data_IF_202465358297
#
_entry.id   IF_202465358297
#
_cell.length_a   1.000
_cell.length_b   1.000
_cell.length_c   1.000
_cell.angle_alpha   90.00
_cell.angle_beta   90.00
_cell.angle_gamma   90.00
#
_symmetry.space_group_name_H-M   'P 1'
#
loop_
_entity.id
_entity.type
_entity.pdbx_description
1 polymer ?
#
# COMPACT_ATOMS: atom_id res chain seq x y z
N UNK A 1 -24.71 -3.03 24.01
CA UNK A 1 -24.01 -3.13 23.06
C UNK A 1 -24.49 -3.54 21.67
N UNK A 2 -25.87 -3.42 21.41
CA UNK A 2 -26.76 -3.74 20.18
C UNK A 2 -26.99 -2.55 19.21
N UNK A 3 -27.00 -1.41 20.05
CA UNK A 3 -27.20 -0.29 19.30
C UNK A 3 -26.13 0.56 18.35
N UNK A 4 -24.97 0.27 18.74
CA UNK A 4 -23.70 0.75 17.80
C UNK A 4 -23.43 0.19 17.05
N UNK A 5 -23.71 -0.80 17.15
CA UNK A 5 -23.02 -2.04 15.77
C UNK A 5 -24.05 -1.99 14.98
N UNK A 6 -25.52 -1.36 14.92
CA UNK A 6 -26.53 -1.17 13.98
C UNK A 6 -26.46 0.31 13.47
N UNK A 7 -26.01 1.12 14.24
CA UNK A 7 -25.80 2.57 13.40
C UNK A 7 -24.26 2.35 12.28
N UNK A 8 -23.28 1.34 13.13
CA UNK A 8 -22.16 1.14 11.99
C UNK A 8 -22.81 0.91 10.77
N UNK A 9 -23.57 -0.48 11.05
CA UNK A 9 -23.99 -1.21 9.82
C UNK A 9 -25.02 -0.06 8.95
N UNK A 10 -25.78 0.71 9.55
CA UNK A 10 -26.32 1.47 8.38
C UNK A 10 -25.75 2.95 8.10
N UNK A 11 -24.65 3.16 8.25
CA UNK A 11 -23.68 4.00 7.58
C UNK A 11 -23.14 3.17 6.26
N UNK A 12 -22.67 1.85 6.19
CA UNK A 12 -21.75 0.89 4.89
C UNK A 12 -22.69 1.15 4.02
N UNK A 13 -24.05 1.65 3.71
CA UNK A 13 -25.00 1.55 2.19
C UNK A 13 -24.81 2.94 2.15
N UNK A 14 -23.97 3.13 1.29
CA UNK A 14 -23.77 4.03 -0.02
C UNK A 14 -24.30 5.68 0.29
N UNK A 15 -23.92 5.72 2.04
CA UNK A 15 -24.08 7.15 1.89
C UNK A 15 -22.43 7.98 1.99
N UNK A 16 -22.56 8.86 1.38
CA UNK A 16 -21.06 9.64 1.37
C UNK A 16 -20.70 10.02 2.51
N UNK A 17 -19.41 9.90 3.14
CA UNK A 17 -18.93 10.32 4.21
C UNK A 17 -18.22 11.49 4.33
N UNK A 18 -18.30 12.61 5.32
CA UNK A 18 -18.05 13.82 5.50
C UNK A 18 -16.68 13.88 5.89
N UNK A 19 -15.43 14.16 5.46
CA UNK A 19 -14.29 14.01 5.84
C UNK A 19 -14.28 14.54 8.00
N UNK A 20 -14.89 15.00 8.15
CA UNK A 20 -15.14 15.30 9.83
C UNK A 20 -15.17 14.20 10.09
N UNK A 21 -16.37 13.03 10.16
CA UNK A 21 -17.30 12.13 10.10
C UNK A 21 -16.03 11.00 10.35
N UNK A 22 -15.25 11.01 9.10
CA UNK A 22 -14.17 9.84 8.98
C UNK A 22 -13.02 10.47 10.07
N UNK A 23 -12.42 11.35 10.41
CA UNK A 23 -11.43 11.69 11.49
C UNK A 23 -12.15 11.12 13.06
N UNK A 24 -13.41 11.15 13.17
CA UNK A 24 -14.12 10.84 14.48
C UNK A 24 -13.81 9.54 14.39
N UNK A 25 -14.10 8.39 13.29
CA UNK A 25 -14.32 6.92 13.37
C UNK A 25 -12.86 6.58 13.91
N UNK A 26 -11.52 7.72 13.76
CA UNK A 26 -10.41 6.90 14.18
C UNK A 26 -10.37 6.38 15.45
N UNK A 27 -9.57 5.36 15.78
CA UNK A 27 -9.98 4.60 16.57
C UNK A 27 -9.17 5.11 17.62
N UNK A 28 -9.70 5.34 19.00
CA UNK A 28 -8.70 5.76 20.16
C UNK A 28 -8.22 4.62 21.56
N UNK A 29 -7.34 5.87 21.60
CA UNK A 29 -6.67 4.97 22.56
C UNK A 29 -6.39 3.62 23.03
N UNK A 30 -4.98 3.59 22.98
CA UNK A 30 -4.65 1.76 23.03
C UNK A 30 -4.53 1.04 22.04
N UNK A 31 -4.73 1.50 20.82
CA UNK A 31 -4.03 0.55 19.70
C UNK A 31 -3.23 1.01 18.94
N UNK A 32 -2.53 1.79 19.11
CA UNK A 32 -1.29 2.67 18.26
C UNK A 32 0.02 3.38 19.08
N UNK A 33 0.56 3.01 19.14
CA UNK A 33 1.97 3.82 19.56
C UNK A 33 1.32 5.53 19.11
N UNK A 34 2.45 6.48 19.79
CA UNK A 34 1.72 7.54 19.27
C UNK A 34 2.62 8.00 17.95
N UNK A 35 3.59 7.34 17.86
CA UNK A 35 4.16 6.90 15.91
C UNK A 35 3.13 6.14 15.42
N UNK A 36 2.71 5.47 15.07
CA UNK A 36 2.00 4.49 14.40
C UNK A 36 0.82 5.58 14.18
N UNK A 37 -0.06 6.07 15.36
CA UNK A 37 -1.33 7.00 15.08
C UNK A 37 -0.66 8.28 14.06
N UNK A 38 0.39 8.72 14.46
CA UNK A 38 1.08 10.26 13.40
C UNK A 38 0.96 9.95 11.87
N UNK A 39 1.23 8.44 11.54
CA UNK A 39 1.69 7.79 10.85
C UNK A 39 0.42 7.54 9.59
N UNK A 40 -0.29 6.68 10.40
CA UNK A 40 -2.16 6.47 9.81
C UNK A 40 -2.86 7.80 9.67
N UNK A 41 -2.85 8.54 11.03
CA UNK A 41 -3.28 10.14 10.47
C UNK A 41 -3.30 10.79 9.32
N UNK A 42 -1.80 10.54 9.28
CA UNK A 42 -1.28 11.39 8.23
C UNK A 42 -1.52 10.44 7.06
N UNK A 43 -1.74 8.99 6.39
CA UNK A 43 -2.43 8.74 5.57
C UNK A 43 -3.62 9.03 5.32
N UNK A 44 -4.39 8.99 6.37
CA UNK A 44 -5.92 8.90 5.59
C UNK A 44 -5.89 10.77 5.66
N UNK A 45 -5.74 11.57 6.33
CA UNK A 45 -5.80 13.11 5.97
C UNK A 45 -5.32 13.40 4.06
N UNK A 46 -3.99 12.77 4.15
CA UNK A 46 -3.49 13.07 2.46
C UNK A 46 -4.48 12.36 1.58
N UNK A 47 -4.82 11.15 1.93
CA UNK A 47 -5.60 10.62 1.00
C UNK A 47 -6.92 11.29 0.66
N UNK A 48 -7.27 11.60 1.63
CA UNK A 48 -8.67 12.67 1.60
C UNK A 48 -8.59 13.88 1.31
N UNK A 49 -7.46 14.35 1.26
CA UNK A 49 -7.15 15.66 0.44
C UNK A 49 -7.61 15.77 -0.60
N UNK A 50 -7.63 14.61 -1.38
CA UNK A 50 -7.79 14.38 -2.65
C UNK A 50 -9.38 14.24 -3.38
N UNK A 51 -10.34 14.70 -1.91
CA UNK A 51 -11.91 14.63 -2.29
C UNK A 51 -11.95 16.12 -1.55
N UNK A 52 -11.54 16.97 -2.61
CA UNK A 52 -11.56 18.77 -2.41
C UNK A 52 -13.46 18.88 -2.53
N UNK A 53 -13.76 18.58 -3.55
CA UNK A 53 -15.07 18.47 -4.47
C UNK A 53 -15.73 17.56 -4.37
N UNK A 54 -15.80 16.60 -3.82
CA UNK A 54 -16.67 15.09 -3.81
C UNK A 54 -16.54 14.80 -2.30
N UNK A 55 -17.44 14.12 -1.55
CA UNK A 55 -17.56 13.32 -0.51
C UNK A 55 -17.27 11.91 -0.88
N UNK A 56 -16.45 11.20 -0.63
CA UNK A 56 -15.82 9.59 -0.93
C UNK A 56 -16.67 8.55 -0.19
N UNK A 57 -17.05 7.52 -0.85
CA UNK A 57 -17.93 6.58 -0.51
C UNK A 57 -17.34 6.10 0.60
N UNK A 58 -17.95 5.44 1.12
CA UNK A 58 -17.74 4.51 2.13
C UNK A 58 -16.73 3.29 1.44
N UNK A 59 -16.39 2.49 0.20
CA UNK A 59 -15.80 2.32 -0.01
C UNK A 59 -14.66 2.69 -0.37
N UNK A 60 -14.70 4.12 -0.66
CA UNK A 60 -12.95 5.12 -0.72
C UNK A 60 -12.53 5.12 0.95
N UNK A 61 -13.56 5.26 1.90
CA UNK A 61 -13.04 5.22 2.74
C UNK A 61 -12.12 3.78 3.53
N UNK A 62 -13.06 3.20 2.97
CA UNK A 62 -12.40 1.38 3.53
C UNK A 62 -10.95 1.18 2.71
N UNK A 63 -11.10 2.01 2.39
CA UNK A 63 -9.84 1.32 0.91
C UNK A 63 -8.36 2.59 1.48
N UNK A 64 -8.82 3.21 1.64
CA UNK A 64 -7.96 4.40 2.81
C UNK A 64 -7.48 3.91 3.86
N UNK A 65 -8.86 3.60 4.73
CA UNK A 65 -8.30 2.65 5.92
C UNK A 65 -7.41 1.48 6.05
N UNK A 66 -7.15 0.78 4.72
CA UNK A 66 -6.63 -0.61 4.43
C UNK A 66 -5.46 0.08 4.16
N UNK A 67 -5.51 0.76 3.02
CA UNK A 67 -4.02 1.67 3.16
C UNK A 67 -3.46 2.20 4.04
N UNK A 68 -3.91 2.58 5.03
CA UNK A 68 -3.18 3.01 6.18
C UNK A 68 -3.25 2.11 7.34
N UNK A 69 -3.85 1.06 7.95
CA UNK A 69 -4.03 0.18 8.62
C UNK A 69 -2.75 -0.70 7.80
N UNK A 70 -2.06 -1.55 6.47
CA UNK A 70 -1.69 -2.19 5.67
C UNK A 70 0.16 -1.70 5.94
N UNK A 71 -0.10 -0.02 5.76
CA UNK A 71 1.43 0.81 6.02
C UNK A 71 1.72 0.29 7.61
N UNK A 72 0.84 0.70 9.07
CA UNK A 72 1.21 0.73 10.42
C UNK A 72 1.92 -0.62 10.28
N UNK A 73 1.27 -2.02 10.02
CA UNK A 73 1.47 -3.46 10.28
C UNK A 73 2.53 -3.85 9.49
N UNK A 74 3.36 -3.38 8.49
CA UNK A 74 4.29 -3.21 8.05
C UNK A 74 5.14 -3.08 8.85
N UNK A 75 5.13 -1.84 8.88
CA UNK A 75 6.31 -1.41 10.08
C UNK A 75 6.41 -1.81 11.40
N UNK A 76 5.18 -2.75 11.76
CA UNK A 76 5.52 -3.49 12.96
C UNK A 76 6.47 -4.54 13.12
N UNK A 77 6.27 -5.04 11.74
CA UNK A 77 6.44 -6.51 11.39
C UNK A 77 8.10 -5.84 11.07
N UNK A 78 8.21 -5.05 10.47
CA UNK A 78 9.80 -4.91 9.96
C UNK A 78 10.68 -4.20 11.29
N UNK A 79 9.94 -3.54 12.38
CA UNK A 79 10.50 -3.34 13.15
C UNK A 79 10.54 -4.46 14.45
N UNK A 80 9.95 -5.24 14.61
CA UNK A 80 9.74 -6.79 15.25
C UNK A 80 10.80 -6.86 15.06
N UNK A 81 11.48 -7.33 13.27
CA UNK A 81 12.13 -8.47 13.24
C UNK A 81 13.46 -7.65 12.67
N UNK A 82 13.80 -6.47 12.67
CA UNK A 82 14.88 -5.50 12.48
C UNK A 82 16.56 -6.10 12.97
N UNK A 83 16.38 -6.56 13.75
CA UNK A 83 17.77 -7.27 13.98
C UNK A 83 17.83 -9.12 14.23
N UNK A 84 16.68 -9.22 13.43
CA UNK A 84 16.47 -11.07 13.48
C UNK A 84 15.94 -11.62 12.19
N UNK A 85 17.24 -11.87 11.11
CA UNK A 85 17.00 -11.98 9.81
C UNK A 85 16.34 -13.03 9.17
N UNK A 86 16.13 -14.99 10.91
CA UNK A 86 15.34 -15.57 10.85
C UNK A 86 13.72 -14.84 10.98
N UNK A 87 13.63 -14.47 11.61
CA UNK A 87 12.51 -13.53 12.06
C UNK A 87 11.89 -12.46 10.50
N UNK A 88 12.86 -11.75 10.15
CA UNK A 88 12.39 -11.42 8.56
C UNK A 88 12.24 -12.70 7.32
N UNK A 89 12.69 -13.64 7.57
CA UNK A 89 12.61 -14.69 6.58
C UNK A 89 10.71 -15.45 7.20
N UNK A 90 10.70 -15.29 8.43
CA UNK A 90 9.16 -15.67 8.52
C UNK A 90 8.56 -15.27 8.83
N UNK A 91 8.17 -13.67 8.41
CA UNK A 91 7.49 -12.80 8.23
C UNK A 91 7.11 -12.25 6.91
N UNK A 92 8.13 -12.71 5.71
CA UNK A 92 8.17 -12.38 4.43
C UNK A 92 6.84 -12.86 3.85
N UNK A 93 6.55 -13.88 4.41
CA UNK A 93 5.11 -14.30 3.60
C UNK A 93 4.11 -13.19 4.30
N UNK A 94 4.01 -12.62 5.18
CA UNK A 94 2.73 -11.94 5.92
C UNK A 94 3.02 -10.20 5.18
N UNK A 95 4.28 -9.92 5.13
CA UNK A 95 4.36 -8.76 4.26
C UNK A 95 4.26 -8.77 2.81
N UNK A 96 4.41 -9.86 2.03
CA UNK A 96 3.79 -10.30 1.04
C UNK A 96 2.01 -10.08 0.53
N UNK A 97 1.69 -10.46 1.64
CA UNK A 97 0.09 -10.29 1.94
C UNK A 97 -0.31 -8.91 2.46
N UNK A 98 0.21 -8.19 2.97
CA UNK A 98 0.08 -6.91 3.11
C UNK A 98 0.38 -5.94 2.05
N UNK A 99 1.45 -6.04 1.47
CA UNK A 99 1.92 -5.25 0.05
C UNK A 99 0.66 -5.57 -0.83
N UNK A 100 0.45 -6.97 -1.11
CA UNK A 100 -0.90 -6.75 -1.83
C UNK A 100 -2.20 -6.60 -1.35
N UNK A 101 -2.62 -6.53 -0.31
CA UNK A 101 -3.83 -5.68 -0.01
C UNK A 101 -3.37 -4.49 -0.13
N UNK A 102 -2.37 -3.56 0.41
CA UNK A 102 -1.88 -2.30 0.31
C UNK A 102 -2.37 -1.93 -1.14
N UNK A 103 -1.52 -2.45 -1.88
CA UNK A 103 -1.54 -2.07 -4.03
C UNK A 103 -3.14 -2.66 -4.08
N UNK A 104 -3.62 -3.55 -3.85
CA UNK A 104 -5.49 -3.48 -4.30
C UNK A 104 -5.76 -2.18 -3.64
N UNK A 105 -5.68 -1.89 -3.20
CA UNK A 105 -6.54 -0.85 -2.22
C UNK A 105 -6.12 0.26 -3.27
N UNK A 106 -4.78 0.16 -3.03
CA UNK A 106 -4.99 1.72 -4.16
C UNK A 106 -5.10 1.74 -5.40
N UNK A 107 -4.98 0.53 -5.99
CA UNK A 107 -5.77 0.46 -7.55
C UNK A 107 -7.22 0.60 -7.72
N UNK A 108 -8.08 0.11 -6.57
CA UNK A 108 -9.50 0.47 -6.35
C UNK A 108 -9.55 1.22 -6.43
N UNK A 109 -9.15 2.47 -5.53
CA UNK A 109 -9.46 4.16 -4.93
C UNK A 109 -8.72 4.48 -6.31
N UNK A 110 -7.90 4.32 -7.13
CA UNK A 110 -7.19 4.86 -8.49
C UNK A 110 -8.39 4.15 -9.68
N UNK A 111 -8.88 2.83 -9.77
CA UNK A 111 -10.07 3.03 -10.71
C UNK A 111 -11.49 3.67 -10.34
N UNK A 112 -11.76 3.83 -9.37
CA UNK A 112 -12.88 4.35 -9.00
C UNK A 112 -12.48 5.90 -9.43
N UNK A 113 -12.32 6.32 -8.58
CA UNK A 113 -11.50 7.64 -8.92
C UNK A 113 -11.34 8.40 -10.58
N UNK A 114 -11.04 7.30 -11.56
CA UNK A 114 -10.87 7.22 -12.95
C UNK A 114 -12.17 7.13 -13.47
N UNK A 115 -12.93 6.67 -12.73
CA UNK A 115 -14.18 6.22 -13.46
C UNK A 115 -15.18 7.97 -13.00
N UNK A 116 -15.30 8.42 -11.98
CA UNK A 116 -15.25 9.72 -11.57
C UNK A 116 -14.97 11.12 -12.42
N UNK A 117 -13.85 10.82 -12.92
CA UNK A 117 -13.41 12.16 -12.93
C UNK A 117 -14.22 11.96 -14.32
N UNK A 118 -14.72 13.56 -14.64
CA UNK A 118 -15.43 14.30 -15.78
C UNK A 118 -14.19 14.73 -16.91
N UNK A 119 -14.56 14.00 -18.15
CA UNK A 119 -13.80 13.83 -19.58
C UNK A 119 -12.82 15.54 -19.79
N UNK A 120 -14.16 16.10 -19.36
CA UNK A 120 -13.83 18.04 -19.44
C UNK A 120 -13.19 18.84 -18.39
N UNK A 121 -12.46 18.29 -17.01
CA UNK A 121 -12.18 19.38 -15.73
C UNK A 121 -10.62 18.45 -16.14
N UNK A 122 -9.81 19.30 -16.34
CA UNK A 122 -8.37 18.87 -16.43
C UNK A 122 -7.55 18.20 -15.61
N UNK A 123 -6.95 17.76 -16.11
CA UNK A 123 -5.63 16.62 -15.42
C UNK A 123 -5.06 17.03 -14.02
N UNK A 124 -6.08 17.30 -13.10
CA UNK A 124 -5.50 17.27 -11.73
C UNK A 124 -5.28 15.52 -11.36
N UNK A 125 -3.55 15.68 -11.28
CA UNK A 125 -3.20 14.46 -10.85
C UNK A 125 -3.03 14.43 -9.94
N UNK A 126 -3.42 13.42 -8.94
CA UNK A 126 -4.30 13.43 -7.50
C UNK A 126 -2.69 12.63 -6.61
N UNK A 127 -3.09 12.76 -5.21
CA UNK A 127 -1.93 11.92 -4.68
C UNK A 127 -1.95 10.70 -4.86
N UNK A 128 -3.32 10.20 -4.83
CA UNK A 128 -3.57 8.69 -4.96
C UNK A 128 -2.41 8.22 -6.63
N UNK A 129 -3.01 9.02 -7.45
CA UNK A 129 -1.76 8.70 -8.79
C UNK A 129 -0.45 8.80 -8.77
N UNK A 130 0.00 9.49 -8.26
CA UNK A 130 0.87 9.83 -7.72
C UNK A 130 1.93 8.31 -6.96
N UNK A 131 1.09 8.44 -5.74
CA UNK A 131 1.61 6.95 -5.40
C UNK A 131 1.41 5.71 -6.41
N UNK A 132 0.18 5.65 -7.07
CA UNK A 132 0.62 4.08 -7.94
C UNK A 132 1.52 4.26 -8.99
N UNK A 133 1.85 5.33 -9.82
CA UNK A 133 2.73 5.73 -10.71
C UNK A 133 4.22 4.79 -9.96
N UNK A 134 4.39 5.85 -8.78
CA UNK A 134 5.40 5.66 -8.08
C UNK A 134 5.86 4.44 -8.04
N UNK A 135 5.12 3.45 -7.45
CA UNK A 135 4.79 2.26 -7.50
C UNK A 135 5.56 1.38 -8.47
N UNK A 136 4.25 1.53 -9.30
CA UNK A 136 4.93 1.00 -11.05
C UNK A 136 6.05 1.24 -11.06
N UNK A 137 6.76 2.36 -11.00
CA UNK A 137 8.09 2.86 -11.29
C UNK A 137 8.96 1.93 -10.55
N UNK A 138 8.92 1.93 -9.52
CA UNK A 138 9.97 1.42 -8.26
C UNK A 138 10.04 -0.14 -8.69
N UNK A 139 9.10 -0.78 -9.25
CA UNK A 139 8.72 -2.28 -9.22
C UNK A 139 9.30 -2.04 -10.43
N UNK A 140 8.98 -1.21 -12.12
CA UNK A 140 10.16 -1.75 -12.99
C UNK A 140 11.61 -1.57 -12.74
N UNK A 141 11.70 -0.66 -12.15
CA UNK A 141 13.13 -0.56 -11.74
C UNK A 141 13.99 -1.77 -10.97
N UNK A 142 13.53 -2.46 -10.30
CA UNK A 142 13.56 -3.31 -9.43
C UNK A 142 13.48 -4.78 -10.09
N UNK A 143 12.60 -4.58 -10.88
CA UNK A 143 12.44 -6.03 -12.50
C UNK A 143 13.84 -5.85 -13.23
N UNK A 144 13.90 -4.49 -13.84
CA UNK A 144 14.91 -4.66 -14.79
C UNK A 144 16.77 -4.48 -14.18
N UNK A 145 16.74 -4.06 -12.37
CA UNK A 145 17.78 -4.84 -11.27
C UNK A 145 17.87 -6.18 -11.89
N UNK A 146 17.15 -7.39 -11.05
CA UNK A 146 16.97 -8.53 -11.08
C UNK A 146 17.10 -8.91 -12.08
N UNK A 147 16.75 -9.10 -13.70
CA UNK A 147 16.89 -8.86 -15.01
C UNK A 147 18.13 -8.90 -14.87
N UNK A 148 18.90 -8.20 -14.83
CA UNK A 148 20.39 -7.74 -14.88
C UNK A 148 21.74 -8.28 -14.63
N UNK A 149 21.21 -8.65 -12.54
CA UNK A 149 21.87 -9.25 -12.06
C UNK A 149 21.75 -11.14 -12.82
N UNK A 150 20.47 -11.39 -13.37
CA UNK A 150 20.56 -12.92 -13.41
C UNK A 150 21.62 -13.30 -15.14
N UNK A 151 21.28 -11.98 -15.77
CA UNK A 151 21.96 -11.80 -17.08
C UNK A 151 23.94 -11.87 -16.46
N UNK A 152 24.24 -11.28 -15.81
CA UNK A 152 25.27 -11.28 -15.21
C UNK A 152 25.98 -12.70 -14.77
N UNK A 153 25.46 -13.73 -13.84
CA UNK A 153 25.16 -14.65 -13.37
C UNK A 153 25.51 -15.80 -14.36
N UNK A 154 24.38 -16.35 -15.24
CA UNK A 154 24.44 -16.39 -16.59
C UNK A 154 25.97 -15.93 -17.51
N UNK A 155 26.70 -15.25 -17.35
CA UNK A 155 27.55 -14.74 -18.38
C UNK A 155 28.96 -15.18 -17.53
N UNK A 156 28.62 -15.28 -16.35
CA UNK A 156 29.51 -15.66 -15.56
C UNK A 156 29.85 -17.24 -15.02
N UNK A 157 28.16 -17.49 -15.62
CA UNK A 157 28.54 -18.94 -15.39
C UNK A 157 29.32 -20.02 -16.75
N UNK A 158 28.39 -19.22 -17.95
CA UNK A 158 29.42 -19.52 -18.98
C UNK A 158 30.56 -19.39 -19.07
N UNK A 159 31.07 -18.18 -18.51
CA UNK A 159 32.55 -18.26 -18.67
C UNK A 159 33.37 -18.88 -17.45
N UNK A 160 32.70 -19.43 -16.40
CA UNK A 160 33.05 -20.51 -15.38
C UNK A 160 33.18 -22.21 -16.08
N UNK A 161 32.26 -22.30 -16.90
CA UNK A 161 32.28 -23.50 -17.82
C UNK A 161 33.52 -23.40 -18.62
N UNK A 162 33.78 -22.15 -19.62
CA UNK A 162 34.54 -22.59 -20.45
C UNK A 162 36.15 -22.51 -20.06
N UNK A 163 35.87 -22.16 -18.79
CA UNK A 163 37.56 -21.81 -18.19
C UNK A 163 37.57 -23.20 -17.81
N UNK A 164 36.39 -24.36 -17.32
CA UNK A 164 36.56 -25.62 -16.59
C UNK A 164 36.92 -26.51 -17.93
N UNK A 165 36.09 -26.29 -19.10
CA UNK A 165 36.58 -27.34 -20.18
C UNK A 165 37.99 -27.07 -20.94
N UNK A 166 38.44 -25.59 -20.77
CA UNK A 166 40.07 -25.49 -21.44
C UNK A 166 40.59 -26.27 -20.17
N UNK A 167 40.44 -26.17 -18.67
CA UNK A 167 41.60 -26.62 -18.16
C UNK A 167 41.45 -28.35 -17.95
N UNK A 168 40.49 -29.18 -18.33
CA UNK A 168 39.76 -30.64 -18.76
C UNK A 168 39.31 -31.06 -17.68
N UNK A 169 37.98 -29.80 -16.55
CA UNK A 169 37.62 -30.62 -16.07
C UNK A 169 35.90 -30.84 -16.61
#
# INVERSE_FOLDING_TARGET
DGEDDAQAHEITVGRKLSPELIKKLMPQRGVFTVAEKKRFTGIVVQFLADFKNEEPTAADVDDIFEIAKSDVMEMRLLQATKNDPQGHIAVSQSLEKIYKRKQSAKENLASRRVDRKDSRSDLDVTIVDLVVIHDRTEKSIQKARVDALLSEVDETSQKLKKVLEDDGY
#
